data_IF_112968839676
#
_entry.id   IF_112968839676
#
_cell.length_a   1.000
_cell.length_b   1.000
_cell.length_c   1.000
_cell.angle_alpha   90.00
_cell.angle_beta   90.00
_cell.angle_gamma   90.00
#
_symmetry.space_group_name_H-M   'P 1'
#
loop_
_entity.id
_entity.type
_entity.pdbx_description
1 polymer ?
#
# COMPACT_ATOMS: atom_id res chain seq x y z
N UNK A 1 -2.80 -9.30 6.30
CA UNK A 1 -2.90 -8.97 7.54
C UNK A 1 -2.75 -7.14 6.86
N UNK A 2 -1.68 -7.22 6.59
CA UNK A 2 -1.07 -5.65 6.10
C UNK A 2 -2.77 -4.84 5.12
N UNK A 3 -3.08 -5.67 4.17
CA UNK A 3 -4.20 -5.61 3.43
C UNK A 3 -5.89 -5.22 4.30
N UNK A 4 -5.99 -6.08 4.77
CA UNK A 4 -6.99 -5.78 5.94
C UNK A 4 -7.34 -4.55 6.84
N UNK A 5 -5.99 -4.54 7.12
CA UNK A 5 -5.51 -3.32 7.99
C UNK A 5 -5.91 -1.72 6.93
N UNK A 6 -5.20 -2.20 6.08
CA UNK A 6 -5.40 -0.94 5.28
C UNK A 6 -7.17 -0.94 4.73
N UNK A 7 -7.52 -2.02 4.87
CA UNK A 7 -9.23 -1.99 4.50
C UNK A 7 -10.39 -1.11 5.07
N UNK A 8 -10.04 -1.66 6.41
CA UNK A 8 -10.27 -0.43 7.62
C UNK A 8 -10.06 0.97 7.65
N UNK A 9 -8.62 1.14 7.25
CA UNK A 9 -8.49 2.56 6.93
C UNK A 9 -9.28 3.52 6.03
N UNK A 10 -9.20 2.78 4.98
CA UNK A 10 -9.85 3.08 3.55
C UNK A 10 -11.28 3.19 3.72
N UNK A 11 -12.06 2.19 4.36
CA UNK A 11 -13.45 2.39 4.40
C UNK A 11 -13.69 3.34 5.24
N UNK A 12 -13.25 3.48 6.25
CA UNK A 12 -13.01 4.86 7.28
C UNK A 12 -13.04 5.92 6.75
N UNK A 13 -12.12 6.27 5.31
CA UNK A 13 -12.24 7.22 4.82
C UNK A 13 -13.02 7.34 3.80
N UNK A 14 -14.18 6.64 3.02
CA UNK A 14 -14.92 6.15 2.08
C UNK A 14 -14.52 6.02 0.86
N UNK A 15 -13.23 5.26 0.98
CA UNK A 15 -12.47 4.52 -0.36
C UNK A 15 -12.61 3.10 0.15
N UNK A 16 -13.31 2.27 -1.46
CA UNK A 16 -12.92 0.89 -1.79
C UNK A 16 -11.08 0.51 -1.84
N UNK A 17 -10.96 -0.58 -1.32
CA UNK A 17 -9.44 -1.18 -2.27
C UNK A 17 -9.60 -2.64 -2.54
N UNK A 18 -9.02 -2.46 -3.64
CA UNK A 18 -8.53 -4.03 -3.99
C UNK A 18 -6.90 -4.43 -3.81
N UNK A 19 -6.78 -5.50 -2.87
CA UNK A 19 -5.37 -5.46 -2.86
C UNK A 19 -4.76 -7.52 -3.34
N UNK A 20 -3.51 -7.24 -3.87
CA UNK A 20 -3.06 -8.53 -4.40
C UNK A 20 -1.70 -8.56 -2.91
N UNK A 21 -1.66 -9.54 -2.15
CA UNK A 21 -0.72 -10.30 -1.61
C UNK A 21 0.48 -10.86 -1.67
N UNK A 22 1.46 -10.44 -2.19
CA UNK A 22 2.59 -11.35 -2.39
C UNK A 22 3.90 -11.02 -1.49
N UNK A 23 4.87 -11.92 -1.58
CA UNK A 23 6.19 -11.98 -1.04
C UNK A 23 7.05 -10.69 -2.08
N UNK A 24 8.17 -10.23 -1.56
CA UNK A 24 9.11 -9.21 -2.28
C UNK A 24 9.57 -9.32 -3.56
N UNK A 25 9.85 -10.95 -3.88
CA UNK A 25 9.63 -11.38 -4.82
C UNK A 25 8.87 -11.79 -5.94
N UNK A 26 7.59 -11.52 -5.70
CA UNK A 26 6.80 -11.76 -6.36
C UNK A 26 5.66 -10.49 -7.07
N UNK A 27 6.23 -9.07 -6.36
CA UNK A 27 6.05 -7.83 -7.47
C UNK A 27 5.92 -7.79 -8.10
N UNK A 28 7.27 -8.14 -8.79
CA UNK A 28 7.81 -8.21 -10.50
C UNK A 28 6.63 -8.73 -11.37
N UNK A 29 6.25 -10.06 -10.90
CA UNK A 29 5.24 -10.78 -11.29
C UNK A 29 3.32 -10.17 -11.35
N UNK A 30 3.38 -9.63 -10.20
CA UNK A 30 2.43 -9.01 -9.95
C UNK A 30 1.96 -7.41 -10.84
N UNK A 31 3.25 -7.24 -10.91
CA UNK A 31 2.99 -5.90 -11.60
C UNK A 31 2.97 -6.06 -13.06
N UNK A 32 3.28 -6.88 -13.41
CA UNK A 32 3.13 -7.34 -15.18
C UNK A 32 1.90 -7.84 -15.37
N UNK A 33 0.95 -7.96 -14.30
CA UNK A 33 -0.54 -8.40 -14.67
C UNK A 33 -1.62 -7.81 -14.42
N UNK A 34 -0.85 -6.54 -13.56
CA UNK A 34 -2.37 -6.02 -13.13
C UNK A 34 -1.61 -4.65 -13.08
N UNK A 35 -3.09 -3.72 -13.00
CA UNK A 35 -2.98 -1.88 -12.71
C UNK A 35 -3.05 -1.85 -11.20
N UNK A 36 -1.93 -1.37 -11.04
CA UNK A 36 -2.21 -1.18 -9.18
C UNK A 36 -1.74 0.61 -8.94
N UNK A 37 -2.47 1.08 -8.19
CA UNK A 37 -1.94 2.62 -7.96
C UNK A 37 -0.84 2.99 -7.05
N UNK A 38 -0.72 1.92 -6.27
CA UNK A 38 0.34 1.78 -5.02
C UNK A 38 1.05 0.47 -4.88
N UNK A 39 1.95 0.59 -3.81
CA UNK A 39 3.10 -0.80 -3.73
C UNK A 39 2.55 -0.60 -1.83
N UNK A 40 2.47 -1.29 -0.96
CA UNK A 40 2.52 -0.73 0.63
C UNK A 40 3.12 -2.40 0.56
N UNK A 41 4.46 -2.24 1.95
CA UNK A 41 5.08 -3.31 2.19
C UNK A 41 5.62 -3.11 3.47
N UNK A 42 5.76 -3.82 3.88
CA UNK A 42 6.61 -4.54 5.36
C UNK A 42 8.09 -5.27 5.58
N UNK A 43 8.33 -5.66 3.94
CA UNK A 43 9.80 -5.93 4.04
C UNK A 43 9.85 -5.51 2.54
N UNK A 44 11.17 -5.01 2.26
CA UNK A 44 11.86 -3.97 1.23
C UNK A 44 11.53 -4.77 -0.10
N UNK A 45 10.94 -3.75 -0.68
CA UNK A 45 11.24 -3.96 -2.64
C UNK A 45 11.79 -3.58 -3.20
N UNK A 46 12.52 -3.99 -4.54
CA UNK A 46 13.72 -3.29 -4.73
C UNK A 46 12.84 -3.45 -6.29
N UNK A 47 13.08 -2.32 -6.94
CA UNK A 47 12.74 -1.49 -8.49
C UNK A 47 12.44 -0.50 -7.89
N UNK A 48 12.01 0.29 -9.22
CA UNK A 48 10.87 1.03 -9.38
C UNK A 48 9.82 0.43 -10.49
N UNK A 49 8.66 0.49 -10.21
CA UNK A 49 7.46 0.15 -10.90
C UNK A 49 6.20 1.05 -10.99
N UNK A 50 6.79 2.25 -11.36
CA UNK A 50 5.95 3.54 -11.98
C UNK A 50 4.86 3.99 -10.78
N UNK A 51 4.73 3.44 -9.63
CA UNK A 51 4.18 3.64 -8.34
C UNK A 51 4.50 4.03 -7.27
N UNK A 52 3.66 4.43 -6.42
CA UNK A 52 4.11 5.18 -5.11
C UNK A 52 4.25 3.53 -4.36
N UNK A 53 5.80 3.83 -3.95
CA UNK A 53 6.08 2.67 -3.02
C UNK A 53 5.99 3.15 -1.14
N UNK A 54 5.44 2.68 -0.57
CA UNK A 54 4.77 3.13 0.55
C UNK A 54 5.20 2.22 1.55
N UNK A 55 6.47 2.50 2.78
CA UNK A 55 6.59 1.54 4.21
C UNK A 55 5.99 1.72 5.03
N UNK A 56 4.82 0.65 5.52
CA UNK A 56 4.11 0.03 6.38
C UNK A 56 4.38 -0.70 7.68
N UNK A 57 5.53 -0.68 7.76
CA UNK A 57 6.29 -1.91 8.35
C UNK A 57 6.14 -1.39 10.37
N UNK A 58 6.00 -0.06 10.43
CA UNK A 58 5.55 0.74 11.83
C UNK A 58 4.01 0.19 11.74
N UNK A 59 3.57 0.90 11.14
CA UNK A 59 2.04 0.56 11.07
C UNK A 59 1.55 -0.89 11.10
N UNK A 60 2.09 -1.58 10.65
CA UNK A 60 1.76 -2.91 10.81
C UNK A 60 1.54 -3.42 12.35
N UNK A 61 2.94 -2.76 12.90
CA UNK A 61 3.45 -3.04 14.39
C UNK A 61 2.43 -2.00 15.70
N UNK A 62 1.63 -1.28 14.97
CA UNK A 62 0.85 -0.37 16.21
C UNK A 62 1.82 0.66 16.12
N UNK A 63 2.59 0.85 15.21
CA UNK A 63 3.92 2.26 15.75
C UNK A 63 3.81 3.28 14.58
N UNK A 64 3.79 4.53 15.01
CA UNK A 64 3.60 5.84 14.12
C UNK A 64 2.46 5.54 12.74
N UNK A 65 0.95 4.70 13.58
CA UNK A 65 0.21 5.11 12.65
C UNK A 65 -0.76 5.76 11.76
N UNK A 66 -0.67 7.08 12.75
CA UNK A 66 -1.11 8.20 11.89
C UNK A 66 -0.62 8.95 11.48
N UNK A 67 1.00 8.83 11.45
CA UNK A 67 2.07 9.35 10.52
C UNK A 67 1.99 8.49 9.17
N UNK A 68 1.23 7.66 8.95
CA UNK A 68 1.62 6.23 7.73
C UNK A 68 -0.21 6.65 7.10
N UNK A 69 -0.97 6.99 7.86
CA UNK A 69 -1.41 7.13 7.63
C UNK A 69 -2.19 8.37 6.47
N UNK A 70 -1.27 9.56 7.37
CA UNK A 70 -1.32 10.62 6.27
C UNK A 70 -0.52 10.70 5.56
N UNK A 71 0.53 10.35 5.44
CA UNK A 71 1.40 9.56 4.03
C UNK A 71 0.66 9.29 2.81
N UNK A 72 -0.34 8.31 3.30
CA UNK A 72 -1.53 7.11 2.58
C UNK A 72 -2.03 8.09 2.02
N UNK A 73 -2.83 8.54 2.66
CA UNK A 73 -3.60 9.94 2.66
C UNK A 73 -3.20 10.81 1.01
N UNK A 74 -2.00 11.21 1.12
CA UNK A 74 -1.32 11.82 0.69
C UNK A 74 -0.79 11.84 -0.75
N UNK A 75 -0.74 10.71 -0.81
CA UNK A 75 -0.21 9.73 -1.74
C UNK A 75 -2.14 9.35 -2.70
N UNK A 76 -2.53 8.72 -2.15
CA UNK A 76 -4.22 8.54 -2.35
C UNK A 76 -4.48 10.25 -3.18
N UNK A 77 -4.47 11.22 -2.53
CA UNK A 77 -4.99 12.59 -2.58
C UNK A 77 -4.33 13.04 -4.52
N UNK A 78 -3.56 12.46 -4.58
CA UNK A 78 -2.74 13.08 -5.84
C UNK A 78 -2.99 11.37 -7.28
N UNK A 79 -3.45 10.31 -6.92
CA UNK A 79 -4.08 9.50 -7.73
C UNK A 79 -4.83 10.36 -8.23
N UNK A 80 -5.34 9.31 -9.89
CA UNK A 80 -6.57 9.81 -10.68
C UNK A 80 -7.30 8.98 -10.30
N UNK A 81 -8.14 8.52 -9.49
CA UNK A 81 -9.39 7.52 -9.82
C UNK A 81 -10.41 7.69 -10.29
#
# INVERSE_FOLDING_TARGET
MLSSKLEDVFAEKGYDMEATEVSPGGVPGAMQSGGYDMIVYTSPVEGDYGVPILNATGFLVGINEEEFIEELMQVVEKLQL
#
